data_IF_382879176742
#
_entry.id   IF_382879176742
#
_cell.length_a   1.000
_cell.length_b   1.000
_cell.length_c   1.000
_cell.angle_alpha   90.00
_cell.angle_beta   90.00
_cell.angle_gamma   90.00
#
_symmetry.space_group_name_H-M   'P 1'
#
loop_
_entity.id
_entity.type
_entity.pdbx_description
1 polymer ?
#
# COMPACT_ATOMS: atom_id res chain seq x y z
N UNK A 1 0.60 13.68 -30.90
CA UNK A 1 1.06 12.25 -30.44
C UNK A 1 0.50 10.98 -30.13
N UNK A 2 0.55 9.80 -30.60
CA UNK A 2 0.29 8.80 -30.30
C UNK A 2 -0.07 8.56 -28.75
N UNK A 3 -1.50 7.86 -28.37
CA UNK A 3 -1.44 7.21 -26.94
C UNK A 3 -1.39 6.39 -26.69
N UNK A 4 -0.61 5.83 -25.01
CA UNK A 4 -0.55 4.39 -24.90
C UNK A 4 -0.45 4.49 -23.58
N UNK A 5 -0.88 3.44 -23.22
CA UNK A 5 -1.52 3.03 -21.83
C UNK A 5 -0.26 2.11 -20.87
N UNK A 6 0.73 2.14 -20.06
CA UNK A 6 1.49 1.46 -19.22
C UNK A 6 0.75 1.23 -17.72
N UNK A 7 0.71 -0.17 -17.73
CA UNK A 7 0.33 -0.61 -16.14
C UNK A 7 1.74 0.00 -15.28
N UNK A 8 1.06 0.43 -14.11
CA UNK A 8 1.87 0.77 -12.99
C UNK A 8 1.88 -0.25 -11.70
N UNK A 9 2.83 -1.10 -11.56
CA UNK A 9 2.76 -2.07 -10.59
C UNK A 9 2.82 -1.56 -9.30
N UNK A 10 2.29 -2.14 -8.63
CA UNK A 10 2.24 -1.37 -7.32
C UNK A 10 1.99 -0.20 -7.13
N UNK A 11 1.62 0.83 -7.69
CA UNK A 11 1.17 1.86 -7.92
C UNK A 11 2.29 2.72 -8.08
N UNK A 12 3.35 2.43 -8.69
CA UNK A 12 4.63 3.13 -8.97
C UNK A 12 4.59 3.27 -9.66
N UNK A 13 5.37 4.83 -10.61
CA UNK A 13 5.28 5.51 -11.76
C UNK A 13 6.16 4.36 -12.67
N UNK A 14 5.90 3.75 -13.93
CA UNK A 14 6.64 3.59 -15.21
C UNK A 14 6.20 3.79 -16.31
N UNK A 15 7.72 4.66 -16.46
CA UNK A 15 7.45 5.52 -17.83
C UNK A 15 7.76 4.67 -18.93
N UNK A 16 7.12 4.89 -19.97
CA UNK A 16 7.13 3.94 -21.62
C UNK A 16 8.77 4.00 -21.63
N UNK A 17 9.29 3.18 -21.98
CA UNK A 17 10.02 3.25 -22.71
C UNK A 17 10.55 3.32 -24.46
N UNK A 18 9.56 2.90 -25.05
CA UNK A 18 9.36 3.05 -26.46
C UNK A 18 7.71 3.44 -26.64
N UNK A 19 7.97 4.07 -27.99
CA UNK A 19 6.63 4.57 -28.34
C UNK A 19 5.98 3.36 -29.39
N UNK A 20 4.77 2.79 -29.14
CA UNK A 20 3.80 1.70 -29.29
C UNK A 20 3.53 2.22 -30.81
N UNK A 21 3.70 3.47 -31.47
CA UNK A 21 3.46 3.57 -32.73
C UNK A 21 4.16 2.94 -33.94
N UNK A 22 4.03 2.04 -35.06
CA UNK A 22 4.48 1.23 -36.07
C UNK A 22 5.91 2.89 -36.53
N UNK A 23 7.30 2.41 -36.52
CA UNK A 23 8.06 2.85 -36.94
C UNK A 23 8.75 4.67 -36.11
N UNK A 24 8.19 4.60 -35.31
CA UNK A 24 8.02 5.59 -34.02
C UNK A 24 9.84 5.21 -33.05
N UNK A 25 10.63 6.24 -33.45
CA UNK A 25 11.51 6.49 -31.87
C UNK A 25 11.73 6.65 -31.42
N UNK A 26 10.49 7.88 -31.03
CA UNK A 26 10.94 8.82 -29.54
C UNK A 26 10.93 7.76 -27.97
N UNK A 27 11.16 8.50 -27.59
CA UNK A 27 11.37 8.17 -25.95
C UNK A 27 11.08 9.43 -25.09
N UNK A 28 10.37 10.08 -25.08
CA UNK A 28 9.83 11.31 -24.45
C UNK A 28 8.24 10.67 -24.60
N UNK A 29 7.68 10.55 -23.28
CA UNK A 29 6.53 10.68 -22.82
C UNK A 29 5.91 11.60 -22.16
N UNK A 30 5.27 12.48 -22.05
CA UNK A 30 4.17 13.23 -21.29
C UNK A 30 3.05 11.93 -20.69
N UNK A 31 2.98 12.25 -18.96
CA UNK A 31 1.54 11.49 -18.67
C UNK A 31 0.39 12.26 -19.01
N UNK A 32 -0.77 11.98 -18.80
CA UNK A 32 -1.69 12.54 -19.54
C UNK A 32 -2.93 12.15 -18.60
N UNK A 33 -2.77 12.86 -17.35
CA UNK A 33 -3.26 12.32 -16.23
C UNK A 33 -5.05 12.60 -15.90
N UNK A 34 -5.91 13.71 -17.13
CA UNK A 34 -7.01 13.61 -17.70
C UNK A 34 -7.32 12.66 -18.50
N UNK A 35 -6.75 11.88 -19.09
CA UNK A 35 -7.14 10.72 -19.82
C UNK A 35 -8.44 9.68 -19.07
N UNK A 36 -9.06 8.97 -19.60
CA UNK A 36 -9.82 8.32 -19.41
C UNK A 36 -8.88 7.04 -19.21
N UNK A 37 -8.21 6.41 -19.66
CA UNK A 37 -7.10 5.23 -19.46
C UNK A 37 -6.76 5.45 -18.42
N UNK A 38 -6.49 6.77 -17.76
CA UNK A 38 -5.62 6.73 -16.26
C UNK A 38 -6.77 6.80 -15.34
N UNK A 39 -6.25 5.46 -14.46
CA UNK A 39 -7.31 5.14 -13.47
C UNK A 39 -6.63 5.54 -12.37
N UNK A 40 -7.06 6.31 -11.38
CA UNK A 40 -6.29 6.30 -9.84
C UNK A 40 -7.47 5.74 -9.23
N UNK A 41 -6.74 4.96 -7.93
CA UNK A 41 -7.24 3.71 -6.77
C UNK A 41 -7.25 5.18 -5.37
N UNK A 42 -8.07 4.84 -4.61
CA UNK A 42 -7.92 5.33 -2.85
C UNK A 42 -6.47 4.57 -2.56
N UNK A 43 -5.84 5.19 -1.98
CA UNK A 43 -4.95 4.51 -0.82
C UNK A 43 -4.88 5.22 0.42
N UNK A 44 -4.75 4.70 1.65
CA UNK A 44 -4.00 4.98 3.05
C UNK A 44 -3.41 3.84 3.66
N UNK A 45 -2.16 4.67 4.54
CA UNK A 45 -1.48 4.18 5.31
C UNK A 45 -1.66 3.78 6.32
N UNK A 46 -1.86 2.83 7.13
CA UNK A 46 -1.90 2.84 8.65
C UNK A 46 -1.19 2.08 9.25
N UNK A 47 -0.87 2.20 10.65
CA UNK A 47 -0.05 1.79 11.03
C UNK A 47 -0.38 1.03 12.43
N UNK A 48 -0.29 -0.49 12.57
CA UNK A 48 -0.74 -1.36 13.32
C UNK A 48 0.26 -1.59 14.18
N UNK A 49 -0.33 -1.75 15.88
CA UNK A 49 0.72 -1.99 17.14
C UNK A 49 0.18 -3.69 16.88
N UNK A 50 1.10 -4.60 17.67
CA UNK A 50 0.71 -6.06 18.30
C UNK A 50 -0.08 -5.75 19.18
N UNK A 51 -0.85 -6.57 20.06
CA UNK A 51 -1.54 -7.01 20.97
C UNK A 51 -0.46 -7.85 21.32
N UNK A 52 -0.19 -7.95 22.77
CA UNK A 52 0.09 -8.13 23.72
C UNK A 52 -0.25 -8.72 24.77
N UNK A 53 -0.51 -9.98 25.07
CA UNK A 53 -1.08 -10.39 26.04
C UNK A 53 -0.57 -10.25 26.93
N UNK A 54 -0.80 -10.15 28.37
CA UNK A 54 0.27 -9.82 29.50
C UNK A 54 1.17 -10.66 29.84
N UNK A 55 0.52 -12.51 29.74
CA UNK A 55 1.64 -13.49 30.02
C UNK A 55 2.38 -14.32 29.04
N UNK A 56 3.09 -13.05 27.88
CA UNK A 56 3.49 -13.33 26.48
C UNK A 56 4.50 -11.80 26.63
N UNK A 57 4.32 -10.84 27.28
CA UNK A 57 5.06 -10.12 27.67
C UNK A 57 6.68 -10.18 28.49
N UNK A 58 7.71 -10.36 27.16
CA UNK A 58 8.71 -10.40 27.30
C UNK A 58 8.80 -9.01 28.11
N UNK A 59 9.12 -8.88 29.65
CA UNK A 59 9.41 -7.85 30.61
C UNK A 59 10.22 -6.18 30.29
N UNK A 60 9.64 -5.24 29.92
CA UNK A 60 9.79 -3.96 29.17
C UNK A 60 10.43 -4.16 27.95
N UNK A 61 9.28 -4.80 27.44
CA UNK A 61 9.72 -4.76 25.48
C UNK A 61 8.67 -3.71 25.12
N UNK A 62 8.92 -2.98 23.91
CA UNK A 62 7.96 -2.40 23.36
C UNK A 62 6.99 -3.37 22.17
N UNK A 63 6.20 -2.90 21.80
CA UNK A 63 5.36 -3.66 21.05
C UNK A 63 5.61 -3.43 19.61
N UNK A 64 5.89 -4.43 19.03
CA UNK A 64 6.18 -3.95 17.42
C UNK A 64 4.90 -3.19 16.84
N UNK A 65 5.94 -2.57 15.60
CA UNK A 65 4.59 -2.15 14.74
C UNK A 65 4.83 -2.56 13.11
N UNK A 66 3.18 -2.44 12.10
CA UNK A 66 3.66 -2.76 11.30
C UNK A 66 2.95 -2.01 10.10
N UNK A 67 3.41 -1.65 8.87
CA UNK A 67 2.91 -0.44 8.02
C UNK A 67 1.67 -1.33 7.31
N UNK A 68 0.26 -1.07 6.80
CA UNK A 68 -0.30 -1.78 6.14
C UNK A 68 -0.89 -0.83 5.07
N UNK A 69 -0.81 -1.12 4.02
CA UNK A 69 -1.43 0.11 2.54
C UNK A 69 -2.89 -0.91 2.22
N UNK A 70 -3.62 -0.23 2.92
CA UNK A 70 -5.32 -0.04 2.25
C UNK A 70 -5.68 0.14 0.97
N UNK A 71 -6.42 -0.25 0.18
CA UNK A 71 -6.90 0.37 -1.15
C UNK A 71 -8.84 0.36 -1.43
N UNK A 72 -9.02 1.57 -2.00
CA UNK A 72 -10.50 1.40 -2.73
C UNK A 72 -11.08 0.77 -1.31
N UNK A 73 -11.70 0.27 -1.17
CA UNK A 73 -13.03 -0.05 -0.14
C UNK A 73 -12.41 -0.78 1.38
N UNK A 74 -10.91 -1.09 1.15
CA UNK A 74 -10.99 -0.91 2.83
C UNK A 74 -10.00 0.02 3.26
N UNK A 75 -9.97 1.69 2.43
CA UNK A 75 -10.01 3.00 2.93
C UNK A 75 -11.05 3.21 3.93
N UNK A 76 -10.04 3.67 5.19
CA UNK A 76 -11.54 4.26 6.54
C UNK A 76 -12.18 3.40 6.57
N UNK A 77 -11.83 2.13 6.50
CA UNK A 77 -12.67 0.97 7.58
C UNK A 77 -12.22 0.75 8.97
N UNK A 78 -11.07 0.95 8.86
CA UNK A 78 -10.43 1.56 10.85
C UNK A 78 -10.36 3.24 11.08
N UNK A 79 -10.49 2.98 12.51
CA UNK A 79 -9.49 4.41 13.02
C UNK A 79 -8.27 4.08 14.18
N UNK A 80 -7.62 5.10 14.26
CA UNK A 80 -7.22 5.16 15.54
C UNK A 80 -7.44 4.64 16.74
N UNK A 81 -6.98 4.08 17.51
CA UNK A 81 -7.31 3.46 18.68
C UNK A 81 -8.50 2.45 18.08
N UNK A 82 -8.68 1.55 16.84
CA UNK A 82 -9.55 0.77 16.93
C UNK A 82 -8.33 -0.51 17.08
N UNK A 83 -9.15 -1.61 17.69
CA UNK A 83 -8.92 -2.87 17.38
C UNK A 83 -9.12 -3.62 16.57
N UNK A 84 -8.58 -4.13 15.52
CA UNK A 84 -8.23 -4.65 14.08
C UNK A 84 -7.42 -5.93 13.94
N UNK A 85 -8.58 -6.72 13.31
CA UNK A 85 -7.88 -7.66 12.48
C UNK A 85 -7.42 -7.71 11.38
N UNK A 86 -5.85 -7.36 10.26
CA UNK A 86 -5.50 -7.69 9.38
C UNK A 86 -5.32 -8.59 8.33
N UNK A 87 -5.95 -9.19 7.27
CA UNK A 87 -5.18 -10.42 6.74
C UNK A 87 -4.23 -9.86 5.26
N UNK A 88 -3.63 -9.74 4.68
CA UNK A 88 -3.34 -9.21 4.06
C UNK A 88 -1.32 -10.33 3.24
N UNK A 89 -0.90 -9.24 1.95
CA UNK A 89 0.51 -9.92 1.94
C UNK A 89 1.51 -9.20 1.78
N UNK A 90 2.54 -10.23 2.27
CA UNK A 90 3.53 -9.28 3.07
C UNK A 90 4.30 -8.95 1.84
N UNK A 91 4.92 -7.48 1.78
CA UNK A 91 5.28 -6.98 0.71
C UNK A 91 6.75 -6.50 1.14
N UNK A 92 7.94 -6.20 0.18
CA UNK A 92 9.49 -5.45 0.51
C UNK A 92 9.42 -4.64 -0.33
N UNK A 93 9.63 -3.11 0.39
CA UNK A 93 10.19 -1.12 -0.26
C UNK A 93 11.41 -1.54 -0.10
N UNK A 94 12.07 -1.42 -1.32
CA UNK A 94 13.87 -1.03 -1.48
C UNK A 94 13.46 0.34 -0.54
N UNK A 95 14.12 0.80 0.44
CA UNK A 95 14.56 1.97 1.33
C UNK A 95 15.40 2.94 -0.11
N UNK A 96 14.52 3.90 -0.80
CA UNK A 96 15.32 4.55 -1.91
C UNK A 96 16.13 5.53 -1.61
N UNK A 97 17.04 5.47 -0.52
CA UNK A 97 18.26 6.49 -0.65
C UNK A 97 18.75 6.64 -2.13
N UNK A 98 18.26 8.18 -2.19
CA UNK A 98 18.31 8.49 -3.75
C UNK A 98 19.66 8.50 -4.51
N UNK A 99 19.83 8.28 -6.11
CA UNK A 99 20.51 8.66 -6.63
C UNK A 99 21.95 8.49 -6.46
N UNK A 100 22.86 7.78 -5.92
CA UNK A 100 24.29 8.12 -5.59
C UNK A 100 24.28 6.41 -5.54
N UNK A 101 25.14 5.95 -6.48
CA UNK A 101 25.90 4.86 -7.17
C UNK A 101 26.46 4.18 -6.21
N UNK A 102 26.48 3.80 -4.50
CA UNK A 102 27.15 3.56 -3.77
C UNK A 102 26.84 2.84 -2.87
N UNK A 103 26.76 1.56 -2.98
CA UNK A 103 26.00 0.25 -2.46
C UNK A 103 26.50 0.02 -1.00
N UNK A 104 26.08 0.27 -0.03
CA UNK A 104 25.87 -0.29 1.37
C UNK A 104 25.02 -0.26 2.32
N UNK A 105 23.60 -0.52 2.13
CA UNK A 105 22.73 -1.28 3.16
C UNK A 105 21.50 -1.32 2.14
N UNK A 106 21.04 -3.13 2.31
CA UNK A 106 20.13 -3.54 1.60
C UNK A 106 19.10 -4.04 2.97
N UNK A 107 18.28 -2.31 3.02
CA UNK A 107 17.53 -1.95 4.26
C UNK A 107 16.57 -2.27 3.40
N UNK A 108 16.11 -3.38 3.01
CA UNK A 108 14.48 -3.36 3.26
C UNK A 108 13.15 -3.33 4.24
N UNK A 109 12.16 -2.64 3.86
CA UNK A 109 10.92 -2.18 4.79
C UNK A 109 9.81 -3.00 4.44
N UNK A 110 9.40 -3.73 5.23
CA UNK A 110 8.38 -4.63 5.69
C UNK A 110 6.77 -4.20 5.46
N UNK A 111 5.82 -3.83 4.98
CA UNK A 111 4.88 -4.16 4.73
C UNK A 111 3.92 -4.94 4.33
N UNK A 112 2.38 -4.71 5.13
CA UNK A 112 1.26 -6.01 4.41
C UNK A 112 0.58 -4.95 3.69
N UNK A 113 0.51 -5.54 2.51
CA UNK A 113 -0.69 -5.41 1.66
C UNK A 113 -2.54 -5.67 2.13
N UNK A 114 -3.02 -4.80 2.80
CA UNK A 114 -3.95 -5.42 3.25
C UNK A 114 -5.16 -5.96 2.51
N UNK A 115 -5.82 -7.09 2.30
CA UNK A 115 -7.06 -7.89 1.62
C UNK A 115 -8.23 -7.71 2.46
N UNK A 116 -8.26 -7.94 3.89
CA UNK A 116 -8.96 -8.18 4.61
C UNK A 116 -8.62 -7.59 6.13
N UNK A 117 -10.00 -6.29 6.51
CA UNK A 117 -9.83 -5.52 8.16
C UNK A 117 -11.22 -5.77 8.24
N UNK A 118 -11.28 -6.83 9.87
CA UNK A 118 -12.38 -6.81 10.72
C UNK A 118 -11.99 -6.19 11.94
N UNK A 119 -12.71 -5.03 12.13
CA UNK A 119 -12.95 -4.22 12.91
C UNK A 119 -14.07 -4.75 14.27
N UNK A 120 -13.40 -4.82 15.07
CA UNK A 120 -13.95 -5.60 16.48
C UNK A 120 -15.27 -4.89 17.06
N UNK A 121 -15.05 -3.08 16.75
CA UNK A 121 -16.36 -2.60 17.29
C UNK A 121 -17.34 -2.12 16.36
N UNK A 122 -17.12 -2.58 14.79
CA UNK A 122 -18.11 -2.61 13.77
C UNK A 122 -19.40 -3.38 13.82
N UNK A 123 -18.36 -4.89 14.07
CA UNK A 123 -19.30 -5.81 14.19
C UNK A 123 -20.49 -6.11 15.17
N UNK A 124 -20.15 -5.47 16.32
CA UNK A 124 -20.76 -5.16 17.51
C UNK A 124 -21.47 -4.05 16.96
N UNK A 125 -21.65 -3.42 16.29
CA UNK A 125 -23.07 -2.10 15.89
C UNK A 125 -23.79 -3.00 14.76
N UNK A 126 -23.44 -3.96 13.71
CA UNK A 126 -24.22 -4.53 12.80
C UNK A 126 -24.99 -5.58 13.47
N UNK A 127 -24.57 -6.08 14.65
CA UNK A 127 -25.57 -7.25 15.58
C UNK A 127 -26.41 -6.29 16.32
N UNK A 128 -26.09 -4.99 16.74
CA UNK A 128 -27.21 -4.35 17.51
C UNK A 128 -28.46 -3.93 16.48
N UNK A 129 -28.15 -3.82 15.43
CA UNK A 129 -28.98 -3.25 14.66
C UNK A 129 -30.25 -4.26 14.05
N UNK A 130 -29.57 -5.29 14.42
CA UNK A 130 -30.44 -6.69 13.44
C UNK A 130 -31.20 -7.52 14.45
N UNK A 131 -31.72 -6.54 15.49
CA UNK A 131 -33.00 -7.20 16.33
C UNK A 131 -33.92 -6.24 17.01
#
# INVERSE_FOLDING_TARGET
GSVQTVRQPDGAYTQPTVCASNNCRARSFNPLCSSTYTQTLNWQTVRLQELVDDDQREGGRVPRTVEVELTEDLVDSCVPGDEVTITGIVKVRSTEEGYKKNKSASMFVLYILGVSVANVKLNARSAATAR
#
